data_IF_983982823419
#
_entry.id   IF_983982823419
#
_cell.length_a   1.000
_cell.length_b   1.000
_cell.length_c   1.000
_cell.angle_alpha   90.00
_cell.angle_beta   90.00
_cell.angle_gamma   90.00
#
_symmetry.space_group_name_H-M   'P 1'
#
loop_
_entity.id
_entity.type
_entity.pdbx_description
1 polymer ?
#
# COMPACT_ATOMS: atom_id res chain seq x y z
N UNK A 1 -9.89 -3.17 -2.22
CA UNK A 1 -11.11 -3.34 -2.85
C UNK A 1 -10.27 -2.31 -4.39
N UNK A 2 -11.04 -2.50 -5.79
CA UNK A 2 -11.15 -1.35 -6.78
C UNK A 2 -12.05 -1.56 -7.69
N UNK A 3 -12.59 -0.52 -7.75
CA UNK A 3 -13.95 -0.28 -8.39
C UNK A 3 -13.48 0.67 -9.93
N UNK A 4 -13.76 0.00 -11.07
CA UNK A 4 -13.39 1.40 -12.22
C UNK A 4 -14.45 2.16 -12.65
N UNK A 5 -14.66 3.29 -12.49
CA UNK A 5 -15.58 4.39 -13.29
C UNK A 5 -16.13 4.36 -14.40
N UNK A 6 -16.92 4.76 -15.24
CA UNK A 6 -16.98 4.84 -16.29
C UNK A 6 -16.39 5.58 -17.17
N UNK A 7 -15.92 7.17 -16.65
CA UNK A 7 -14.24 7.56 -17.00
C UNK A 7 -13.32 7.13 -17.12
N UNK A 8 -13.21 5.67 -16.89
CA UNK A 8 -11.57 4.81 -16.47
C UNK A 8 -11.16 5.43 -15.19
N UNK A 9 -11.34 5.84 -14.48
CA UNK A 9 -10.61 6.14 -13.28
C UNK A 9 -10.91 5.37 -12.46
N UNK A 10 -10.04 4.74 -11.32
CA UNK A 10 -10.10 3.37 -10.61
C UNK A 10 -9.77 3.86 -8.77
N UNK A 11 -11.24 4.00 -8.24
CA UNK A 11 -11.06 4.22 -6.61
C UNK A 11 -10.76 2.94 -6.05
N UNK A 12 -9.63 2.95 -5.16
CA UNK A 12 -8.90 1.98 -4.69
C UNK A 12 -9.06 2.25 -3.32
N UNK A 13 -9.59 1.14 -2.29
CA UNK A 13 -9.75 1.33 -0.82
C UNK A 13 -9.19 0.20 -0.22
N UNK A 14 -8.21 0.29 0.45
CA UNK A 14 -7.60 -0.83 1.70
C UNK A 14 -7.85 -0.87 2.80
N UNK A 15 -8.11 -2.08 2.99
CA UNK A 15 -8.60 -2.69 4.55
C UNK A 15 -8.03 -3.89 4.82
N UNK A 16 -7.52 -3.68 6.42
CA UNK A 16 -6.56 -4.54 6.87
C UNK A 16 -7.25 -5.00 8.21
N UNK A 17 -7.93 -6.47 8.22
CA UNK A 17 -8.33 -7.54 9.31
C UNK A 17 -7.02 -7.78 10.41
N UNK A 18 -7.02 -7.03 11.39
CA UNK A 18 -6.41 -7.53 12.30
C UNK A 18 -6.37 -9.13 13.05
N UNK A 19 -5.45 -9.71 13.05
CA UNK A 19 -6.28 -11.06 13.41
C UNK A 19 -6.60 -11.10 15.22
N UNK A 20 -7.66 -12.23 15.33
CA UNK A 20 -8.51 -11.89 16.59
C UNK A 20 -7.64 -12.00 18.03
N UNK A 21 -7.49 -10.82 18.70
CA UNK A 21 -7.23 -11.31 19.88
C UNK A 21 -7.69 -11.95 21.38
N UNK A 22 -7.63 -12.66 22.19
CA UNK A 22 -8.27 -13.53 22.89
C UNK A 22 -9.72 -13.41 23.49
N UNK A 23 -10.22 -11.92 23.11
CA UNK A 23 -10.96 -12.00 23.24
C UNK A 23 -12.27 -12.18 22.68
N UNK A 24 -11.84 -12.66 21.12
CA UNK A 24 -13.10 -12.89 19.46
C UNK A 24 -13.14 -11.78 19.05
N UNK A 25 -12.54 -10.09 19.50
CA UNK A 25 -12.92 -9.63 18.16
C UNK A 25 -12.22 -9.67 17.54
N UNK A 26 -12.62 -9.85 16.26
CA UNK A 26 -12.04 -8.93 15.06
C UNK A 26 -12.00 -7.55 14.59
N UNK A 27 -10.55 -7.16 15.08
CA UNK A 27 -10.37 -5.35 14.73
C UNK A 27 -9.83 -5.00 13.06
N UNK A 28 -10.82 -4.46 12.25
CA UNK A 28 -10.68 -3.86 10.86
C UNK A 28 -10.21 -2.34 10.87
N UNK A 29 -8.62 -2.27 10.21
CA UNK A 29 -8.10 -0.62 9.95
C UNK A 29 -8.53 -0.23 8.41
N UNK A 30 -9.05 0.97 7.84
CA UNK A 30 -8.90 1.37 6.74
C UNK A 30 -7.35 2.11 6.24
N UNK A 31 -6.77 1.67 5.33
CA UNK A 31 -5.54 1.54 4.88
C UNK A 31 -4.99 2.74 4.10
N UNK A 32 -6.15 3.86 4.00
CA UNK A 32 -6.01 4.60 2.61
C UNK A 32 -7.19 4.54 2.12
N UNK A 33 -7.60 5.65 0.92
CA UNK A 33 -8.33 5.42 0.04
C UNK A 33 -8.08 6.61 -0.78
N UNK A 34 -7.33 6.17 -2.63
CA UNK A 34 -7.24 6.64 -3.68
C UNK A 34 -8.46 7.14 -4.87
N UNK A 35 -8.36 7.93 -5.57
CA UNK A 35 -8.97 7.59 -6.83
C UNK A 35 -7.90 8.19 -7.64
N UNK A 36 -7.44 7.32 -8.63
CA UNK A 36 -6.51 7.13 -9.14
C UNK A 36 -6.87 7.39 -10.74
N UNK A 37 -6.15 8.19 -11.68
CA UNK A 37 -6.67 8.44 -12.82
C UNK A 37 -6.53 6.75 -13.56
N UNK A 38 -7.41 7.42 -14.99
CA UNK A 38 -7.45 6.26 -15.79
C UNK A 38 -5.83 5.78 -16.69
N UNK A 39 -5.83 4.24 -16.77
CA UNK A 39 -4.74 3.62 -17.04
C UNK A 39 -4.96 2.37 -17.31
N UNK A 40 -3.67 1.21 -16.92
CA UNK A 40 -3.78 0.04 -16.67
C UNK A 40 -4.65 -0.61 -16.17
N UNK A 41 -4.97 -1.77 -16.08
CA UNK A 41 -5.77 -2.50 -15.29
C UNK A 41 -5.16 -2.61 -13.96
N UNK A 42 -6.17 -2.66 -12.51
CA UNK A 42 -5.81 -2.98 -10.99
C UNK A 42 -4.53 -3.79 -11.30
N UNK A 43 -4.84 -5.19 -11.36
CA UNK A 43 -4.21 -5.79 -11.76
C UNK A 43 -3.03 -5.81 -12.21
N UNK A 44 -2.19 -5.01 -12.96
CA UNK A 44 -1.28 -4.51 -13.64
C UNK A 44 -0.37 -3.25 -12.72
N UNK A 45 -0.42 -2.77 -11.89
CA UNK A 45 -1.07 -1.34 -10.86
C UNK A 45 -0.25 -1.95 -9.68
N UNK A 46 1.10 -1.25 -9.04
CA UNK A 46 1.86 -0.93 -7.71
C UNK A 46 0.60 -0.26 -6.93
N UNK A 47 0.20 -0.83 -5.73
CA UNK A 47 -0.72 0.11 -4.85
C UNK A 47 0.02 -0.42 -3.53
N UNK A 48 0.66 0.83 -2.93
CA UNK A 48 0.97 1.07 -1.59
C UNK A 48 0.69 2.24 -0.70
N UNK A 49 -0.01 0.97 0.41
CA UNK A 49 -0.44 1.91 1.58
C UNK A 49 0.10 1.94 3.14
N UNK A 50 -0.28 2.99 3.67
CA UNK A 50 0.02 2.95 5.42
C UNK A 50 -1.08 2.37 6.02
N UNK A 51 -1.20 1.46 6.45
CA UNK A 51 -2.02 0.97 7.45
C UNK A 51 -2.22 1.24 8.74
N UNK A 52 -2.54 1.91 9.11
CA UNK A 52 -2.63 2.36 10.86
C UNK A 52 -3.87 1.72 11.71
N UNK A 53 -3.35 0.79 12.69
CA UNK A 53 -3.88 0.08 14.17
C UNK A 53 -4.57 1.41 14.82
N UNK A 54 -5.25 1.93 15.21
CA UNK A 54 -5.97 2.79 16.19
C UNK A 54 -6.53 1.78 17.58
N UNK A 55 -5.84 2.20 18.14
CA UNK A 55 -6.24 1.78 20.10
C UNK A 55 -7.83 2.50 19.84
N UNK A 56 -9.44 2.29 20.04
CA UNK A 56 -10.29 2.73 19.71
C UNK A 56 -10.56 3.13 21.43
N UNK A 57 -9.71 3.01 22.09
CA UNK A 57 -10.28 2.83 23.77
C UNK A 57 -8.90 4.63 24.31
N UNK A 58 -8.00 4.59 23.51
CA UNK A 58 -7.18 5.69 23.44
C UNK A 58 -7.23 6.54 22.60
N UNK A 59 -7.77 6.43 21.35
CA UNK A 59 -7.61 6.95 19.71
C UNK A 59 -5.47 6.90 19.48
N UNK A 60 -5.28 6.16 20.32
CA UNK A 60 -3.72 6.38 19.93
C UNK A 60 -3.49 5.05 18.83
N UNK A 61 -2.33 5.44 17.69
CA UNK A 61 -1.76 4.82 16.94
C UNK A 61 -0.94 3.41 17.91
N UNK A 62 -1.23 2.02 17.74
CA UNK A 62 -0.83 0.90 18.06
C UNK A 62 0.62 0.15 16.62
N UNK A 63 0.29 0.64 15.63
CA UNK A 63 1.68 -0.26 14.65
C UNK A 63 0.63 0.65 13.30
N UNK A 64 1.69 0.76 12.70
CA UNK A 64 1.44 1.40 11.16
C UNK A 64 2.47 0.00 10.14
N UNK A 65 1.47 -0.44 9.39
CA UNK A 65 2.28 -1.27 8.56
C UNK A 65 2.32 -0.69 6.72
N UNK A 66 3.21 -1.10 6.24
CA UNK A 66 3.45 -0.97 4.67
C UNK A 66 2.90 -1.87 4.52
N UNK A 67 1.59 -1.50 3.03
CA UNK A 67 0.82 -2.61 2.51
C UNK A 67 1.07 -2.93 1.14
N UNK A 68 1.63 -3.56 0.26
CA UNK A 68 1.69 -3.54 -1.12
C UNK A 68 0.86 -4.10 -1.91
N UNK A 69 0.24 -4.21 -3.01
CA UNK A 69 -0.14 -4.98 -3.99
C UNK A 69 0.28 -4.72 -5.09
N UNK A 70 1.15 -5.82 -5.79
CA UNK A 70 1.71 -5.65 -7.26
C UNK A 70 1.22 -6.56 -8.03
N UNK A 71 2.12 -6.63 -9.42
CA UNK A 71 1.37 -7.57 -10.35
C UNK A 71 2.39 -8.90 -9.43
N UNK A 72 2.23 -10.30 -9.87
CA UNK A 72 2.57 -11.63 -9.48
C UNK A 72 4.15 -11.35 -9.35
N UNK A 73 4.72 -11.51 -10.20
CA UNK A 73 5.76 -10.88 -10.69
C UNK A 73 6.87 -10.47 -10.15
N UNK A 74 6.17 -9.51 -9.61
CA UNK A 74 7.06 -8.71 -8.50
C UNK A 74 7.23 -9.74 -7.16
N UNK A 75 9.12 -9.34 -7.29
CA UNK A 75 9.82 -10.24 -5.55
C UNK A 75 10.56 -9.27 -5.03
N UNK A 76 10.82 -8.26 -5.35
CA UNK A 76 11.00 -7.52 -4.14
C UNK A 76 10.58 -5.68 -4.24
N UNK A 77 10.32 -5.26 -3.16
CA UNK A 77 9.70 -3.92 -2.34
C UNK A 77 11.07 -2.98 -1.69
N UNK A 78 11.41 -1.71 -2.72
CA UNK A 78 11.64 -1.01 -2.00
C UNK A 78 11.24 0.28 -1.38
N UNK A 79 11.55 0.91 -0.42
CA UNK A 79 11.22 1.97 -0.09
C UNK A 79 12.23 2.75 0.37
N UNK A 80 11.47 4.75 -0.18
CA UNK A 80 12.29 5.35 -0.13
C UNK A 80 11.68 6.36 0.84
N UNK A 81 12.48 7.59 1.53
CA UNK A 81 12.44 8.60 1.92
C UNK A 81 12.31 10.12 0.43
N UNK A 82 11.03 11.07 0.80
CA UNK A 82 10.56 12.14 0.10
C UNK A 82 12.26 12.59 -0.80
N UNK A 83 12.76 12.68 0.09
CA UNK A 83 14.38 13.25 -0.94
C UNK A 83 15.36 12.29 -1.66
N UNK A 84 14.21 10.64 -1.97
CA UNK A 84 14.78 9.61 -2.62
C UNK A 84 15.52 8.75 -2.24
N UNK A 85 15.99 8.90 -0.70
CA UNK A 85 17.12 8.23 0.26
C UNK A 85 16.18 6.89 0.26
N UNK A 86 17.17 5.54 -0.06
CA UNK A 86 16.68 4.68 -0.16
C UNK A 86 16.50 3.92 1.78
N UNK A 87 15.32 2.95 1.80
CA UNK A 87 15.26 3.50 3.42
C UNK A 87 15.78 1.64 3.47
N UNK A 88 14.93 0.96 3.43
CA UNK A 88 14.27 -0.58 3.35
C UNK A 88 14.21 -1.34 1.76
N UNK A 89 14.71 -2.51 1.57
CA UNK A 89 14.27 -3.42 0.97
C UNK A 89 13.27 -4.69 1.41
N UNK A 90 12.48 -5.38 0.84
CA UNK A 90 11.81 -6.47 1.44
C UNK A 90 11.43 -7.59 0.27
N UNK A 91 10.95 -8.64 0.48
CA UNK A 91 10.65 -10.17 -0.42
C UNK A 91 9.11 -9.29 -0.49
N UNK A 92 8.53 -9.63 -1.74
CA UNK A 92 7.30 -9.84 -2.02
C UNK A 92 6.77 -11.68 -2.44
N UNK A 93 5.99 -11.60 -2.06
CA UNK A 93 4.99 -13.16 -2.22
C UNK A 93 3.74 -13.02 -2.71
N UNK A 94 3.98 -13.63 -3.86
CA UNK A 94 3.05 -13.48 -5.00
C UNK A 94 2.26 -11.63 -5.49
N UNK A 95 3.87 -10.72 -5.40
CA UNK A 95 3.16 -9.17 -5.19
C UNK A 95 2.54 -8.91 -4.44
N UNK A 96 2.67 -9.75 -3.17
CA UNK A 96 2.04 -9.10 -2.16
C UNK A 96 3.43 -8.70 -0.99
N UNK A 97 3.19 -7.81 -0.58
CA UNK A 97 3.99 -7.08 1.06
C UNK A 97 3.49 -6.70 2.17
N UNK A 98 3.67 -7.49 3.51
CA UNK A 98 2.99 -6.47 4.70
C UNK A 98 3.64 -6.61 5.78
N UNK A 99 4.22 -5.57 5.96
CA UNK A 99 5.48 -5.19 6.91
C UNK A 99 5.34 -3.97 7.96
N UNK A 100 6.23 -4.07 9.10
CA UNK A 100 6.27 -2.53 9.54
C UNK A 100 7.13 -1.50 8.65
N UNK A 101 6.12 -0.36 8.38
CA UNK A 101 6.44 0.98 7.88
C UNK A 101 7.59 1.47 8.35
N UNK A 102 8.89 1.14 7.32
CA UNK A 102 9.82 2.28 7.55
C UNK A 102 9.43 3.55 7.95
N UNK A 103 9.90 4.51 9.39
CA UNK A 103 9.78 5.85 9.32
C UNK A 103 10.52 6.65 8.08
N UNK A 104 9.50 7.44 7.80
CA UNK A 104 9.91 8.29 6.83
C UNK A 104 10.17 8.18 5.20
N UNK A 105 8.88 6.88 4.89
CA UNK A 105 8.87 6.43 3.57
C UNK A 105 8.04 7.20 3.06
N UNK A 106 7.74 7.28 1.97
CA UNK A 106 7.15 8.27 1.04
C UNK A 106 6.80 7.53 -0.37
N UNK A 107 7.86 6.69 -0.47
CA UNK A 107 7.84 6.25 -2.07
C UNK A 107 7.65 4.99 -1.89
N UNK A 108 7.22 3.78 -3.02
CA UNK A 108 7.58 2.43 -3.20
C UNK A 108 7.77 2.05 -4.72
N UNK A 109 9.18 1.43 -4.75
CA UNK A 109 9.79 1.28 -6.06
C UNK A 109 9.24 -0.48 -6.05
N UNK A 110 8.92 -0.78 -7.13
CA UNK A 110 8.35 -2.81 -6.70
C UNK A 110 9.34 -3.34 -8.21
N UNK A 111 10.24 -4.45 -8.26
CA UNK A 111 11.29 -4.92 -8.74
C UNK A 111 10.85 -6.34 -8.96
N UNK A 112 10.71 -6.84 -10.18
CA UNK A 112 10.35 -8.30 -10.34
C UNK A 112 11.94 -9.16 -10.44
N UNK A 113 11.28 -10.80 -10.16
CA UNK A 113 12.52 -11.66 -10.28
C UNK A 113 13.39 -11.18 -11.22
N UNK A 114 13.53 -10.99 -12.44
CA UNK A 114 14.48 -10.13 -13.45
C UNK A 114 14.61 -9.30 -13.37
N UNK A 115 15.00 -8.44 -12.44
CA UNK A 115 15.40 -7.22 -12.01
C UNK A 115 14.81 -5.96 -12.27
N UNK A 116 13.85 -5.90 -13.17
CA UNK A 116 13.09 -4.98 -13.78
C UNK A 116 12.09 -4.05 -13.14
N UNK A 117 12.26 -2.90 -13.09
CA UNK A 117 12.06 -1.96 -11.93
C UNK A 117 10.50 -1.41 -13.27
N UNK A 118 9.06 -1.88 -12.33
CA UNK A 118 8.15 -1.23 -12.74
C UNK A 118 7.61 0.49 -12.29
N UNK A 119 8.34 1.28 -11.65
CA UNK A 119 8.28 2.04 -11.65
C UNK A 119 8.00 2.37 -10.16
N UNK A 120 8.19 4.17 -9.33
CA UNK A 120 8.00 4.14 -8.40
C UNK A 120 6.56 4.67 -7.93
N UNK A 121 5.79 4.57 -6.79
CA UNK A 121 4.30 4.79 -6.64
C UNK A 121 4.70 5.58 -5.32
N UNK A 122 3.77 6.33 -5.06
CA UNK A 122 3.50 7.06 -3.77
C UNK A 122 2.48 6.23 -2.87
N UNK A 123 3.07 6.14 -1.28
CA UNK A 123 1.98 5.99 -0.74
C UNK A 123 0.77 6.35 -0.85
N UNK A 124 -0.23 5.80 -0.86
CA UNK A 124 -1.70 5.88 -0.93
C UNK A 124 -2.14 6.49 0.04
N UNK A 125 -2.22 8.31 0.46
CA UNK A 125 -2.81 9.16 1.18
C UNK A 125 -4.39 8.99 1.32
N UNK A 126 -4.78 9.69 2.44
CA UNK A 126 -6.40 9.88 2.37
C UNK A 126 -6.94 10.81 1.38
N UNK A 127 -6.53 10.58 -0.11
CA UNK A 127 -6.58 12.03 -0.95
C UNK A 127 -7.13 11.48 -2.11
N UNK A 128 -7.70 12.13 -3.20
CA UNK A 128 -7.94 11.83 -4.66
C UNK A 128 -6.75 12.49 -5.11
N UNK A 129 -5.80 11.40 -6.45
CA UNK A 129 -4.95 12.12 -6.86
C UNK A 129 -5.64 12.07 -8.62
N UNK A 130 -5.28 13.18 -8.96
CA UNK A 130 -5.88 13.63 -10.52
C UNK A 130 -4.82 13.61 -11.42
N UNK A 131 -3.29 13.33 -10.90
CA UNK A 131 -2.50 13.57 -11.76
C UNK A 131 -2.56 15.23 -12.40
N UNK A 132 -1.21 16.25 -12.50
CA UNK A 132 -0.57 17.38 -12.69
C UNK A 132 -1.36 17.21 -14.07
#
# INVERSE_FOLDING_TARGET
MTITLPSGAVVVAGQVLVPQRPAGATTGTLCGQAILPAGPPAARRVQAMACEVIDHTTGAPMSTSLVVVAPAEVALIRTYAADRTFLAEHSAVDGILVAPLPLGTDTVEAVTAGGVILGRVDLLRHAADFGD
#
